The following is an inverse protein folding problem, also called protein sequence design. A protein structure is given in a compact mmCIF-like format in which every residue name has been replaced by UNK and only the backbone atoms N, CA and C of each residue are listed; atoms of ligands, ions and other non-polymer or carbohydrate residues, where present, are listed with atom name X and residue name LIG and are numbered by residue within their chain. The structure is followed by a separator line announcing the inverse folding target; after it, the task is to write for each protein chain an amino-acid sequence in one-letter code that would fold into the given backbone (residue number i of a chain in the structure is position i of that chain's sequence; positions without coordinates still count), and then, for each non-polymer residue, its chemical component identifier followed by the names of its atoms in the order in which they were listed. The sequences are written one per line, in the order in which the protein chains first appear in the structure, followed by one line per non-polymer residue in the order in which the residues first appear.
data_IF_906260036704
#
_entry.id   IF_906260036704
#
_cell.length_a   1.000
_cell.length_b   1.000
_cell.length_c   1.000
_cell.angle_alpha   90.00
_cell.angle_beta   90.00
_cell.angle_gamma   90.00
#
_symmetry.space_group_name_H-M   'P 1'
#
loop_
_entity.id
_entity.type
_entity.pdbx_description
1 polymer ?
#
# COMPACT_ATOMS: atom_id res chain seq x y z
N UNK A 1 -17.17 15.39 2.41
CA UNK A 1 -16.38 14.72 2.35
C UNK A 1 -16.69 13.37 0.64
N UNK A 2 -15.50 13.32 0.13
CA UNK A 2 -16.23 12.39 -0.35
C UNK A 2 -15.63 11.19 -0.09
N UNK A 3 -15.71 9.74 0.23
CA UNK A 3 -15.41 8.72 0.76
C UNK A 3 -15.58 7.69 -0.94
N UNK A 4 -13.89 7.52 -1.31
CA UNK A 4 -14.36 6.79 -2.86
C UNK A 4 -12.32 6.20 -3.08
N UNK A 5 -12.72 5.10 -3.44
CA UNK A 5 -11.08 4.52 -4.17
C UNK A 5 -11.73 4.64 -5.88
N UNK A 6 -9.92 3.67 -6.24
CA UNK A 6 -10.31 3.68 -7.43
C UNK A 6 -10.44 4.65 -8.38
N UNK A 7 -9.58 6.14 -7.62
CA UNK A 7 -9.76 7.39 -8.55
C UNK A 7 -7.92 6.91 -9.11
N UNK A 8 -7.91 6.25 -10.40
CA UNK A 8 -6.06 6.11 -10.31
C UNK A 8 -5.57 5.39 -8.98
N UNK A 9 -4.43 6.36 -8.71
CA UNK A 9 -3.79 6.12 -7.38
C UNK A 9 -4.45 6.07 -6.07
N UNK A 10 -5.44 7.13 -6.22
CA UNK A 10 -6.23 8.28 -5.07
C UNK A 10 -7.11 7.00 -4.19
N UNK A 11 -7.27 7.85 -3.19
CA UNK A 11 -8.51 7.21 -1.85
C UNK A 11 -8.65 8.29 -1.17
N UNK A 12 -9.92 8.61 -0.80
CA UNK A 12 -10.56 9.66 -0.06
C UNK A 12 -11.10 9.13 0.96
N UNK A 13 -10.95 9.61 1.75
CA UNK A 13 -11.32 9.25 3.91
C UNK A 13 -12.79 9.35 3.93
N UNK A 14 -13.17 10.26 3.31
CA UNK A 14 -14.34 11.04 3.72
C UNK A 14 -14.55 12.01 4.85
N UNK A 15 -14.80 11.88 6.12
CA UNK A 15 -14.58 12.73 7.25
C UNK A 15 -14.76 14.10 7.31
N UNK A 16 -15.94 14.05 7.21
CA UNK A 16 -16.12 15.44 6.53
C UNK A 16 -16.53 15.98 7.82
N UNK A 17 -16.26 17.26 8.07
CA UNK A 17 -15.96 18.39 9.39
C UNK A 17 -16.58 19.50 9.60
N UNK A 18 -17.27 19.44 10.38
CA UNK A 18 -17.85 20.41 10.98
C UNK A 18 -16.89 21.41 11.97
N UNK A 19 -16.81 22.85 11.88
CA UNK A 19 -16.40 23.61 13.05
C UNK A 19 -17.31 24.50 13.53
N UNK A 20 -17.47 24.23 14.45
CA UNK A 20 -17.92 24.99 15.59
C UNK A 20 -18.10 26.75 15.23
N UNK A 21 -18.44 27.37 16.25
CA UNK A 21 -18.02 29.05 16.73
C UNK A 21 -16.67 29.10 17.27
N UNK A 22 -16.82 28.32 18.25
CA UNK A 22 -15.37 28.35 19.50
C UNK A 22 -14.82 27.72 19.07
N UNK A 23 -14.42 26.85 17.46
CA UNK A 23 -13.76 26.08 17.23
C UNK A 23 -13.44 24.71 17.42
N UNK A 24 -14.57 24.20 18.17
CA UNK A 24 -14.76 22.72 18.20
C UNK A 24 -15.29 22.32 16.51
N UNK A 25 -14.22 20.78 16.31
CA UNK A 25 -14.98 20.10 15.31
C UNK A 25 -15.31 18.59 15.63
N UNK A 26 -16.07 18.40 14.78
CA UNK A 26 -17.24 17.32 14.88
C UNK A 26 -16.72 16.72 13.53
N UNK A 27 -16.72 15.61 13.35
CA UNK A 27 -16.03 14.99 12.63
C UNK A 27 -16.47 13.44 12.34
N UNK A 28 -17.01 13.37 10.47
CA UNK A 28 -17.82 12.02 10.02
C UNK A 28 -16.71 11.19 10.40
N UNK A 29 -17.67 9.96 10.22
CA UNK A 29 -16.59 8.58 10.60
C UNK A 29 -16.20 8.68 8.95
N UNK A 30 -14.53 7.72 8.68
CA UNK A 30 -13.83 7.43 7.93
C UNK A 30 -14.14 6.23 7.22
N UNK A 31 -13.48 6.30 5.57
CA UNK A 31 -13.82 5.10 4.66
C UNK A 31 -14.75 4.12 4.88
N UNK A 32 -16.20 5.23 5.43
CA UNK A 32 -17.43 4.77 4.90
C UNK A 32 -18.48 5.78 4.40
N UNK A 33 -19.90 5.18 4.54
CA UNK A 33 -20.77 6.08 4.38
C UNK A 33 -21.23 6.90 5.99
N UNK A 34 -21.49 8.20 5.78
CA UNK A 34 -21.82 9.03 7.16
C UNK A 34 -23.00 9.71 7.00
N UNK A 35 -23.80 9.60 7.84
CA UNK A 35 -24.55 11.39 7.47
C UNK A 35 -24.56 11.49 9.05
N UNK A 36 -23.79 13.11 9.11
CA UNK A 36 -24.03 13.87 10.49
C UNK A 36 -25.13 15.09 10.31
N UNK A 37 -25.40 14.75 11.46
CA UNK A 37 -26.56 16.19 12.30
C UNK A 37 -26.41 16.93 13.43
N UNK A 38 -26.04 17.78 13.01
CA UNK A 38 -25.46 18.69 13.86
C UNK A 38 -27.06 20.21 14.22
N UNK A 39 -26.44 20.36 15.18
CA UNK A 39 -26.75 21.82 15.94
C UNK A 39 -25.88 22.53 15.72
N UNK A 40 -26.07 24.51 14.98
CA UNK A 40 -25.31 25.41 14.94
C UNK A 40 -26.16 26.44 15.72
N UNK A 41 -25.16 26.79 16.78
CA UNK A 41 -25.77 28.33 17.55
C UNK A 41 -25.28 29.44 16.48
N UNK A 42 -26.11 30.19 15.94
CA UNK A 42 -25.88 31.02 15.16
C UNK A 42 -25.92 32.65 15.79
N UNK A 43 -26.31 32.42 17.24
CA UNK A 43 -25.70 33.82 17.83
C UNK A 43 -24.97 33.00 18.75
N UNK A 44 -24.97 32.31 18.89
CA UNK A 44 -22.88 32.30 19.58
C UNK A 44 -21.82 32.67 18.63
N UNK A 45 -22.01 32.17 16.88
CA UNK A 45 -21.24 33.07 15.90
C UNK A 45 -21.04 34.38 15.91
N UNK A 46 -21.91 35.23 16.10
CA UNK A 46 -22.32 36.67 15.95
C UNK A 46 -21.59 36.75 17.30
N UNK A 47 -21.66 36.48 18.45
CA UNK A 47 -21.07 36.95 19.82
C UNK A 47 -19.79 36.79 19.73
N UNK A 48 -18.94 35.97 18.71
CA UNK A 48 -17.60 35.33 19.23
C UNK A 48 -16.90 36.33 17.86
N UNK A 49 -17.71 36.68 16.74
CA UNK A 49 -17.45 37.76 15.54
C UNK A 49 -17.09 38.96 16.44
N UNK A 50 -18.58 39.82 17.26
CA UNK A 50 -18.45 40.94 18.08
C UNK A 50 -16.75 40.89 19.23
N UNK A 51 -16.98 39.89 19.34
CA UNK A 51 -15.71 39.65 20.43
C UNK A 51 -14.12 39.66 19.90
N UNK A 52 -13.60 39.13 18.76
CA UNK A 52 -12.94 39.31 18.20
C UNK A 52 -12.52 40.84 17.45
N UNK A 53 -12.02 41.46 17.69
CA UNK A 53 -12.19 42.89 17.42
C UNK A 53 -11.29 43.20 16.21
N UNK A 54 -10.29 41.84 15.74
CA UNK A 54 -9.46 41.72 14.63
C UNK A 54 -9.52 41.89 13.02
N UNK A 55 -10.96 42.08 12.91
CA UNK A 55 -11.78 41.65 11.33
C UNK A 55 -11.64 42.71 10.99
N UNK A 56 -11.29 44.02 11.41
CA UNK A 56 -11.17 45.42 10.75
C UNK A 56 -10.11 45.23 9.43
N UNK A 57 -10.44 45.38 8.47
CA UNK A 57 -9.99 45.32 6.96
C UNK A 57 -10.50 44.71 5.73
N UNK A 58 -11.21 43.62 5.76
CA UNK A 58 -11.94 43.31 4.58
C UNK A 58 -13.36 43.99 4.25
N UNK A 59 -13.00 44.88 3.53
CA UNK A 59 -14.03 45.93 2.89
C UNK A 59 -14.32 45.57 1.18
N UNK A 60 -14.26 44.81 1.45
CA UNK A 60 -15.15 44.19 -0.12
C UNK A 60 -16.37 44.50 0.29
N UNK A 61 -16.91 45.16 -0.56
CA UNK A 61 -18.66 45.04 -0.96
C UNK A 61 -18.84 44.26 -1.95
N UNK A 62 -19.15 43.15 -1.60
CA UNK A 62 -19.88 41.78 -2.02
C UNK A 62 -21.05 42.58 -1.89
N UNK A 63 -21.83 42.30 -2.85
CA UNK A 63 -23.25 42.54 -2.67
C UNK A 63 -24.14 41.49 -2.29
N UNK A 64 -24.65 41.56 -1.33
CA UNK A 64 -25.48 40.33 -0.35
C UNK A 64 -26.67 40.27 -1.12
N UNK A 65 -27.22 39.79 -2.17
CA UNK A 65 -28.90 39.57 -2.14
C UNK A 65 -29.59 38.54 -0.26
N UNK A 66 -30.07 39.60 0.08
CA UNK A 66 -30.76 39.67 1.39
C UNK A 66 -31.96 38.59 1.13
N UNK A 67 -32.54 37.56 1.64
CA UNK A 67 -33.42 36.26 1.50
C UNK A 67 -34.06 35.88 2.59
N UNK A 68 -34.81 36.99 3.04
CA UNK A 68 -35.93 36.74 4.70
C UNK A 68 -36.69 35.46 3.95
N UNK A 69 -36.02 34.27 4.64
CA UNK A 69 -37.31 33.04 4.74
C UNK A 69 -38.38 33.19 6.25
N UNK A 70 -38.91 33.07 6.14
CA UNK A 70 -40.43 32.97 6.92
C UNK A 70 -39.90 31.62 7.97
N UNK A 71 -39.28 31.50 8.58
CA UNK A 71 -39.07 30.14 9.25
C UNK A 71 -40.21 30.13 10.40
N UNK A 72 -41.30 28.77 10.83
CA UNK A 72 -42.00 29.28 12.09
C UNK A 72 -40.62 29.25 12.95
N UNK A 73 -40.77 29.51 14.43
CA UNK A 73 -40.10 29.64 15.52
C UNK A 73 -40.62 28.35 15.95
N UNK A 74 -39.44 27.34 15.71
CA UNK A 74 -39.91 25.92 17.15
C UNK A 74 -39.47 26.51 18.14
N UNK A 75 -40.32 26.15 19.54
CA UNK A 75 -40.00 26.28 20.80
C UNK A 75 -38.76 25.30 20.44
N UNK A 76 -37.72 25.88 21.81
CA UNK A 76 -36.79 25.16 22.22
C UNK A 76 -36.24 23.63 22.08
N UNK A 77 -35.91 23.34 21.21
CA UNK A 77 -35.75 21.52 21.50
C UNK A 77 -34.47 21.52 21.74
N UNK A 78 -34.46 20.31 22.91
CA UNK A 78 -33.13 20.04 23.29
C UNK A 78 -32.02 19.69 22.41
N UNK A 79 -30.97 20.03 22.35
CA UNK A 79 -29.72 19.72 21.70
C UNK A 79 -29.45 18.45 21.06
N UNK A 80 -29.13 18.08 19.90
CA UNK A 80 -29.04 16.67 19.74
C UNK A 80 -27.27 16.61 20.11
N UNK A 81 -27.19 15.15 20.92
CA UNK A 81 -26.03 15.12 21.55
C UNK A 81 -25.05 15.00 20.06
N UNK A 82 -24.21 15.34 20.72
CA UNK A 82 -22.85 15.85 19.97
C UNK A 82 -21.99 14.35 19.70
N UNK A 83 -22.32 13.39 18.25
CA UNK A 83 -21.29 12.26 18.27
C UNK A 83 -20.12 12.75 17.17
N UNK A 84 -18.81 12.66 17.70
CA UNK A 84 -17.54 12.84 16.99
C UNK A 84 -16.94 11.73 16.56
N UNK A 85 -16.27 11.49 15.96
CA UNK A 85 -15.69 10.25 15.78
C UNK A 85 -14.34 10.71 16.16
N UNK A 86 -13.85 9.91 16.96
CA UNK A 86 -12.68 9.56 16.99
C UNK A 86 -11.40 9.20 15.94
N UNK A 87 -10.57 9.91 15.78
CA UNK A 87 -8.96 9.19 15.03
C UNK A 87 -8.49 8.06 15.22
N UNK A 88 -8.78 7.31 14.14
CA UNK A 88 -8.46 5.90 14.42
C UNK A 88 -7.02 5.58 14.33
N UNK A 89 -5.66 4.81 14.92
CA UNK A 89 -4.19 5.02 14.42
C UNK A 89 -4.18 5.03 13.30
N UNK A 90 -2.43 5.06 12.65
CA UNK A 90 -2.06 5.45 11.76
C UNK A 90 -2.58 3.48 10.70
N UNK A 91 -2.37 2.63 11.30
CA UNK A 91 -2.30 1.43 10.87
C UNK A 91 -3.63 0.95 10.63
N UNK A 92 -4.98 1.28 11.66
CA UNK A 92 -6.28 1.40 10.97
C UNK A 92 -6.56 2.23 9.50
N UNK A 93 -6.26 3.66 9.48
CA UNK A 93 -6.10 3.90 8.55
C UNK A 93 -5.77 3.85 6.96
N UNK A 94 -4.10 3.14 7.33
CA UNK A 94 -3.54 2.18 6.18
C UNK A 94 -4.50 1.25 5.98
N UNK A 95 -5.21 0.31 6.60
CA UNK A 95 -5.50 -1.24 6.33
C UNK A 95 -7.17 -0.45 5.73
N UNK A 96 -7.39 0.60 6.12
CA UNK A 96 -8.95 1.05 5.59
C UNK A 96 -9.17 1.96 3.74
N UNK A 97 -7.77 2.06 4.00
CA UNK A 97 -7.27 2.88 2.81
C UNK A 97 -6.98 1.90 1.47
N UNK A 98 -6.66 0.99 2.12
CA UNK A 98 -6.13 -0.14 1.27
C UNK A 98 -7.09 -0.94 0.72
N UNK A 99 -8.40 -1.87 1.81
CA UNK A 99 -9.25 -2.24 1.39
C UNK A 99 -10.15 -1.52 1.03
N UNK A 100 -10.33 0.00 0.78
CA UNK A 100 -11.50 0.64 -0.06
C UNK A 100 -11.19 1.04 -1.29
N UNK A 101 -9.76 1.15 -1.21
CA UNK A 101 -9.17 1.74 -2.86
C UNK A 101 -9.15 0.01 -3.93
N UNK A 102 -8.73 -1.16 -2.95
CA UNK A 102 -8.80 -2.55 -3.51
C UNK A 102 -10.21 -2.96 -3.99
N UNK A 103 -11.03 -2.82 -2.74
CA UNK A 103 -12.40 -3.27 -3.55
C UNK A 103 -13.13 -2.30 -4.33
N UNK A 104 -12.86 -0.83 -4.47
CA UNK A 104 -13.37 -0.02 -5.51
C UNK A 104 -12.54 -0.27 -6.85
N UNK A 105 -11.65 -0.23 -7.34
CA UNK A 105 -10.34 -0.22 -7.52
C UNK A 105 -10.95 -1.83 -8.69
N UNK A 106 -11.28 -3.02 -8.28
CA UNK A 106 -12.00 -4.56 -8.30
C UNK A 106 -13.22 -4.24 -9.34
N UNK A 107 -13.83 -3.16 -8.61
CA UNK A 107 -15.29 -3.25 -8.78
C UNK A 107 -15.40 -2.68 -9.59
N UNK A 108 -15.11 -1.34 -10.02
CA UNK A 108 -14.95 -0.51 -11.18
C UNK A 108 -14.37 -0.80 -12.44
N UNK A 109 -13.21 -1.31 -11.85
CA UNK A 109 -12.88 -2.30 -13.42
C UNK A 109 -13.41 -3.23 -13.83
N UNK A 110 -15.06 -3.25 -13.29
CA UNK A 110 -15.51 -4.74 -13.86
C UNK A 110 -15.14 -5.99 -13.31
N UNK A 111 -13.80 -6.12 -12.73
CA UNK A 111 -13.23 -7.90 -12.31
C UNK A 111 -14.40 -8.15 -10.98
N UNK A 112 -14.25 -9.70 -11.37
CA UNK A 112 -15.06 -10.26 -10.18
C UNK A 112 -14.28 -10.91 -8.82
N UNK A 113 -12.66 -11.37 -9.40
CA UNK A 113 -12.06 -11.93 -9.18
C UNK A 113 -11.13 -11.52 -8.95
N UNK A 114 -10.09 -12.04 -8.04
CA UNK A 114 -8.70 -11.90 -7.67
C UNK A 114 -7.57 -12.72 -7.56
N UNK A 115 -6.28 -12.82 -7.76
CA UNK A 115 -5.22 -13.72 -7.74
C UNK A 115 -3.70 -13.45 -7.78
N UNK A 116 -3.26 -14.27 -6.50
CA UNK A 116 -2.33 -13.47 -6.03
C UNK A 116 -1.33 -14.91 -5.66
N UNK A 117 -0.24 -14.84 -6.14
CA UNK A 117 0.74 -15.96 -5.52
C UNK A 117 1.14 -15.91 -3.89
N UNK A 118 1.36 -16.95 -3.76
CA UNK A 118 1.00 -17.27 -1.72
C UNK A 118 2.42 -17.81 -1.95
N UNK A 119 3.70 -17.06 -1.18
CA UNK A 119 4.73 -17.05 -1.75
C UNK A 119 5.32 -17.92 0.06
N UNK A 120 4.15 -17.80 1.56
CA UNK A 120 4.15 -17.43 2.98
C UNK A 120 5.64 -16.64 3.68
N UNK A 121 5.71 -15.68 2.97
CA UNK A 121 6.54 -13.98 2.95
C UNK A 121 5.26 -13.11 3.36
N UNK A 122 5.71 -12.41 4.52
CA UNK A 122 4.88 -11.54 4.84
C UNK A 122 3.98 -10.28 3.78
N UNK A 123 4.73 -9.83 2.85
CA UNK A 123 4.16 -9.20 1.59
C UNK A 123 2.57 -9.65 1.12
N UNK A 124 2.98 -11.11 0.36
CA UNK A 124 1.66 -11.82 0.22
C UNK A 124 0.81 -12.21 0.97
N UNK A 125 1.73 -12.10 2.26
CA UNK A 125 0.11 -12.66 3.33
C UNK A 125 -0.71 -11.73 3.46
N UNK A 126 0.13 -10.57 3.75
CA UNK A 126 -0.71 -9.12 4.28
C UNK A 126 -1.52 -9.06 2.67
N UNK A 127 -1.46 -8.98 1.13
CA UNK A 127 -2.11 -8.82 0.07
C UNK A 127 -3.20 -9.84 0.73
N UNK A 128 -3.40 -11.02 0.41
CA UNK A 128 -3.71 -12.18 0.61
C UNK A 128 -5.50 -11.42 2.36
N UNK A 129 -5.06 -11.07 3.01
CA UNK A 129 -5.72 -10.56 3.96
C UNK A 129 -6.54 -9.05 3.91
N UNK A 130 -5.83 -8.42 2.96
CA UNK A 130 -6.44 -7.29 2.77
C UNK A 130 -7.43 -7.74 1.54
N UNK A 131 -7.06 -8.43 0.58
CA UNK A 131 -7.83 -8.79 -0.45
C UNK A 131 -9.36 -9.86 0.28
N UNK A 132 -9.03 -10.69 0.92
CA UNK A 132 -10.52 -11.12 1.69
C UNK A 132 -11.02 -10.55 2.46
N UNK A 133 -10.23 -9.23 3.09
CA UNK A 133 -11.19 -7.83 4.02
C UNK A 133 -12.27 -7.26 3.22
N UNK A 134 -11.12 -6.99 1.78
CA UNK A 134 -12.14 -6.04 0.97
C UNK A 134 -13.14 -6.70 -0.15
N UNK A 135 -13.05 -7.84 -0.70
CA UNK A 135 -13.57 -8.51 -1.30
C UNK A 135 -14.63 -10.07 -0.95
N UNK A 136 -14.21 -10.54 0.38
CA UNK A 136 -14.48 -12.02 0.41
C UNK A 136 -13.72 -12.81 0.04
N UNK A 137 -13.92 -13.64 0.73
CA UNK A 137 -12.66 -15.00 0.82
C UNK A 137 -13.05 -15.53 -0.57
N UNK A 138 -14.21 -16.10 -1.44
CA UNK A 138 -14.86 -16.35 -2.28
C UNK A 138 -14.42 -16.01 -3.95
N UNK A 139 -13.93 -14.55 -3.73
CA UNK A 139 -13.72 -13.64 -4.68
C UNK A 139 -12.08 -13.52 -5.03
N UNK A 140 -10.79 -13.82 -3.83
CA UNK A 140 -9.61 -14.58 -3.76
C UNK A 140 -8.95 -15.83 -4.05
N UNK A 141 -8.29 -15.93 -5.04
CA UNK A 141 -7.76 -17.16 -5.51
C UNK A 141 -6.18 -16.58 -5.27
N UNK A 142 -5.75 -17.60 -4.34
CA UNK A 142 -4.19 -18.25 -3.80
C UNK A 142 -3.74 -18.74 -4.77
N UNK A 143 -2.13 -18.70 -5.15
CA UNK A 143 -1.36 -19.52 -5.68
C UNK A 143 -0.25 -19.84 -5.54
N UNK A 144 0.00 -21.18 -4.96
CA UNK A 144 1.42 -21.22 -4.45
C UNK A 144 2.45 -22.50 -6.00
N UNK A 145 3.67 -21.27 -5.83
CA UNK A 145 4.32 -21.82 -6.56
C UNK A 145 5.76 -22.09 -6.34
N UNK A 146 5.72 -23.19 -5.66
CA UNK A 146 7.09 -24.02 -5.22
C UNK A 146 8.15 -24.16 -6.04
N UNK A 147 9.34 -24.06 -5.54
CA UNK A 147 10.51 -24.35 -6.81
C UNK A 147 11.53 -25.42 -5.52
N UNK A 148 12.61 -25.72 -6.20
CA UNK A 148 13.29 -26.43 -5.24
C UNK A 148 13.72 -26.34 -3.94
N UNK A 149 14.25 -24.90 -3.66
CA UNK A 149 14.51 -23.84 -3.13
C UNK A 149 13.89 -23.07 -1.94
N UNK A 150 12.50 -23.37 -2.64
CA UNK A 150 11.39 -23.05 -1.67
C UNK A 150 11.68 -23.64 -0.25
N UNK A 151 11.44 -23.34 1.33
CA UNK A 151 11.44 -23.59 1.97
C UNK A 151 9.97 -24.38 2.50
N UNK A 152 10.52 -25.51 3.24
CA UNK A 152 9.42 -25.94 3.65
C UNK A 152 8.55 -25.29 4.71
N UNK A 153 9.57 -24.63 5.46
CA UNK A 153 8.59 -23.17 6.38
C UNK A 153 7.93 -22.91 5.44
N UNK A 154 7.97 -22.02 4.96
CA UNK A 154 7.43 -21.07 3.87
C UNK A 154 5.82 -21.89 2.86
N UNK A 155 6.15 -22.89 2.63
CA UNK A 155 5.66 -23.48 2.17
C UNK A 155 4.01 -23.86 3.26
N UNK A 156 4.62 -24.48 4.31
CA UNK A 156 3.55 -24.30 5.67
C UNK A 156 2.64 -23.03 5.90
N UNK A 157 3.29 -22.19 6.09
CA UNK A 157 2.95 -20.61 6.22
C UNK A 157 2.21 -20.44 5.27
N UNK A 158 2.19 -20.30 3.89
CA UNK A 158 1.19 -20.20 3.00
C UNK A 158 -0.22 -21.28 2.99
N UNK A 159 0.34 -22.72 3.23
CA UNK A 159 -1.31 -23.37 3.12
C UNK A 159 -2.03 -22.94 4.66
N UNK A 160 -1.11 -22.50 5.65
CA UNK A 160 -1.66 -21.96 7.17
C UNK A 160 -2.54 -21.08 6.94
N UNK A 161 -1.79 -19.74 6.32
CA UNK A 161 -2.95 -18.83 6.12
C UNK A 161 -4.05 -18.86 5.27
N UNK A 162 -3.69 -19.63 4.12
CA UNK A 162 -4.98 -20.05 3.39
C UNK A 162 -6.06 -20.64 3.90
N UNK A 163 -5.89 -21.39 5.01
CA UNK A 163 -6.91 -22.29 6.05
C UNK A 163 -7.03 -21.21 6.71
N UNK A 164 -6.66 -20.29 7.40
CA UNK A 164 -6.94 -19.32 8.00
C UNK A 164 -7.86 -17.99 7.51
N UNK A 165 -7.89 -18.06 6.35
CA UNK A 165 -8.40 -17.03 5.30
C UNK A 165 -9.82 -17.94 4.88
N UNK A 166 -9.52 -19.11 4.46
CA UNK A 166 -10.68 -19.88 4.07
C UNK A 166 -10.69 -20.20 2.20
N UNK A 167 -9.67 -19.38 1.86
CA UNK A 167 -9.24 -18.89 0.15
C UNK A 167 -8.90 -20.26 -0.45
N UNK A 168 -9.64 -20.12 -1.66
CA UNK A 168 -9.05 -21.66 -2.68
C UNK A 168 -7.49 -21.36 -3.20
N UNK A 169 -7.19 -22.53 -3.08
CA UNK A 169 -5.70 -22.52 -3.94
C UNK A 169 -5.25 -23.27 -4.64
N UNK A 170 -4.32 -22.99 -5.34
CA UNK A 170 -3.49 -24.36 -6.39
C UNK A 170 -2.44 -24.40 -5.87
N UNK A 171 -1.91 -25.18 -6.17
CA UNK A 171 -0.64 -25.54 -6.27
C UNK A 171 -0.42 -26.13 -7.46
N UNK A 172 1.19 -25.05 -7.85
CA UNK A 172 1.90 -25.41 -9.40
C UNK A 172 3.10 -25.08 -9.23
N UNK A 173 3.88 -26.34 -9.26
CA UNK A 173 5.09 -26.04 -9.14
C UNK A 173 5.70 -25.84 -10.07
N UNK A 174 7.50 -25.09 -10.14
CA UNK A 174 7.56 -24.30 -11.64
C UNK A 174 8.59 -24.78 -11.81
N UNK A 175 9.20 -26.25 -11.29
CA UNK A 175 10.51 -27.02 -11.32
C UNK A 175 11.00 -27.55 -12.92
N UNK A 176 9.66 -28.06 -13.74
CA UNK A 176 9.94 -28.53 -14.58
C UNK A 176 9.94 -27.08 -16.14
N UNK A 177 9.29 -25.95 -15.68
CA UNK A 177 9.61 -24.89 -16.58
C UNK A 177 10.68 -24.36 -16.36
N UNK A 178 11.21 -23.99 -15.17
CA UNK A 178 12.01 -23.41 -15.22
C UNK A 178 13.58 -24.75 -15.52
N UNK A 179 13.78 -26.48 -15.38
CA UNK A 179 14.45 -27.19 -15.99
C UNK A 179 14.48 -26.82 -17.56
N UNK A 180 13.30 -27.25 -18.21
CA UNK A 180 13.58 -26.60 -19.31
C UNK A 180 13.97 -25.66 -20.02
N UNK A 181 13.53 -24.66 -19.50
CA UNK A 181 13.98 -23.01 -19.64
C UNK A 181 15.59 -22.91 -19.64
N UNK A 182 16.29 -23.81 -18.52
CA UNK A 182 17.36 -23.51 -18.28
C UNK A 182 18.01 -24.43 -19.48
N UNK A 183 17.59 -25.94 -20.19
CA UNK A 183 18.42 -26.86 -20.83
C UNK A 183 17.77 -25.85 -22.04
N UNK A 184 16.83 -25.25 -22.54
CA UNK A 184 17.03 -24.24 -23.64
C UNK A 184 18.38 -23.35 -24.03
N UNK A 185 18.23 -22.53 -22.77
CA UNK A 185 19.62 -21.57 -22.56
C UNK A 185 20.57 -22.30 -22.45
N UNK A 186 21.04 -23.04 -22.16
CA UNK A 186 22.42 -23.94 -21.61
C UNK A 186 23.32 -23.94 -22.80
N UNK A 187 22.71 -23.82 -24.50
CA UNK A 187 24.06 -23.93 -25.20
C UNK A 187 24.46 -22.49 -25.49
N UNK A 188 23.72 -21.72 -25.58
CA UNK A 188 23.85 -19.84 -25.47
C UNK A 188 24.72 -19.49 -24.23
N UNK A 189 24.12 -20.19 -22.99
CA UNK A 189 25.08 -19.32 -21.66
C UNK A 189 26.59 -20.07 -21.73
N UNK A 190 26.91 -21.11 -22.53
CA UNK A 190 27.97 -21.87 -22.49
C UNK A 190 28.48 -22.22 -20.86
N UNK A 191 29.70 -22.33 -20.74
CA UNK A 191 30.23 -22.32 -19.07
C UNK A 191 30.00 -21.30 -18.34
N UNK A 192 28.64 -20.47 -18.04
CA UNK A 192 29.23 -19.53 -17.25
C UNK A 192 28.17 -20.07 -16.17
N UNK A 193 28.53 -19.18 -14.75
CA UNK A 193 27.80 -19.77 -13.79
C UNK A 193 26.88 -18.94 -13.55
N UNK A 194 25.58 -19.85 -12.55
CA UNK A 194 24.49 -19.30 -12.27
C UNK A 194 24.43 -17.89 -11.98
N UNK A 195 23.47 -16.58 -11.80
CA UNK A 195 23.52 -15.58 -11.34
C UNK A 195 22.15 -15.39 -11.28
N UNK A 196 21.85 -14.21 -10.99
CA UNK A 196 20.62 -13.31 -11.15
C UNK A 196 19.33 -13.52 -12.08
N UNK A 197 20.47 -14.59 -13.50
CA UNK A 197 19.58 -15.17 -14.69
C UNK A 197 18.59 -15.44 -14.59
N UNK A 198 18.77 -16.96 -13.71
CA UNK A 198 18.15 -17.87 -12.40
C UNK A 198 17.46 -17.71 -12.27
N UNK A 199 17.67 -16.77 -10.88
CA UNK A 199 16.61 -16.49 -10.26
C UNK A 199 15.67 -15.64 -11.23
N UNK A 200 15.92 -14.30 -12.18
CA UNK A 200 14.88 -13.96 -12.65
C UNK A 200 13.83 -15.33 -13.62
N UNK A 201 14.83 -15.92 -13.60
CA UNK A 201 13.68 -17.11 -14.80
C UNK A 201 12.29 -17.44 -13.59
N UNK A 202 12.79 -17.86 -12.29
CA UNK A 202 11.80 -18.50 -11.53
C UNK A 202 10.98 -17.55 -11.39
N UNK A 203 11.40 -15.89 -11.15
CA UNK A 203 10.46 -14.66 -10.77
C UNK A 203 9.25 -14.55 -12.27
N UNK A 204 9.95 -14.88 -13.78
CA UNK A 204 8.84 -14.75 -14.53
C UNK A 204 7.69 -15.75 -14.60
N UNK A 205 8.25 -17.02 -14.72
CA UNK A 205 7.72 -18.12 -14.62
C UNK A 205 6.31 -18.34 -13.84
N UNK A 206 6.58 -17.86 -12.46
CA UNK A 206 5.47 -17.10 -11.62
C UNK A 206 4.77 -16.53 -12.40
N UNK A 207 5.06 -15.13 -12.93
CA UNK A 207 4.58 -13.70 -13.28
C UNK A 207 4.12 -14.60 -15.19
N UNK A 208 4.33 -15.31 -15.33
CA UNK A 208 3.11 -15.75 -16.91
C UNK A 208 1.93 -16.96 -15.83
N UNK A 209 2.56 -17.91 -14.94
CA UNK A 209 1.43 -18.54 -14.39
C UNK A 209 0.24 -17.59 -14.05
N UNK A 210 0.57 -16.51 -13.59
CA UNK A 210 -0.31 -15.75 -12.37
C UNK A 210 -1.40 -15.19 -13.29
N UNK A 211 -0.34 -14.25 -14.93
CA UNK A 211 -1.01 -13.52 -16.07
C UNK A 211 -2.30 -14.90 -17.12
N UNK A 212 -1.50 -16.17 -16.83
CA UNK A 212 -2.06 -17.39 -17.83
C UNK A 212 -3.40 -17.90 -17.12
N UNK A 213 -3.80 -17.64 -15.99
CA UNK A 213 -5.23 -17.61 -15.05
C UNK A 213 -5.58 -16.41 -14.73
N UNK A 214 -5.20 -15.06 -14.76
CA UNK A 214 -6.18 -13.80 -15.32
C UNK A 214 -6.50 -14.37 -16.75
N UNK A 215 -5.53 -14.38 -17.67
CA UNK A 215 -6.24 -14.12 -19.09
C UNK A 215 -7.40 -15.56 -19.02
N UNK A 216 -6.97 -16.53 -18.52
CA UNK A 216 -7.84 -17.79 -18.74
C UNK A 216 -9.69 -17.60 -18.25
N UNK A 217 -9.27 -16.60 -16.60
CA UNK A 217 -10.48 -16.84 -16.10
C UNK A 217 -11.06 -15.30 -15.57
N UNK A 218 -10.85 -14.13 -16.24
CA UNK A 218 -10.65 -13.00 -16.27
C UNK A 218 -10.46 -12.34 -14.40
N UNK A 219 -9.59 -12.80 -13.65
CA UNK A 219 -8.90 -12.69 -12.54
C UNK A 219 -8.20 -11.22 -12.74
N UNK A 220 -8.18 -10.37 -11.71
CA UNK A 220 -7.25 -9.78 -12.07
C UNK A 220 -6.35 -10.22 -11.19
N UNK A 221 -4.65 -9.84 -11.44
CA UNK A 221 -3.71 -10.24 -10.86
C UNK A 221 -3.16 -9.38 -9.69
N UNK A 222 -3.11 -9.89 -8.60
CA UNK A 222 -2.45 -8.72 -7.03
C UNK A 222 -0.96 -8.83 -7.25
N UNK A 223 -0.43 -7.59 -7.52
CA UNK A 223 0.93 -7.58 -7.44
C UNK A 223 1.38 -7.32 -5.63
N UNK A 224 2.31 -7.89 -4.93
CA UNK A 224 2.70 -8.21 -3.54
C UNK A 224 3.66 -6.89 -3.42
N UNK A 225 4.07 -6.60 -4.72
CA UNK A 225 5.83 -5.76 -4.23
C UNK A 225 5.34 -4.44 -3.56
N UNK A 226 6.14 -4.07 -2.59
CA UNK A 226 6.34 -2.91 -1.50
C UNK A 226 7.08 -1.66 -1.99
N UNK A 227 7.13 -0.63 -1.14
CA UNK A 227 7.74 0.72 -1.58
C UNK A 227 9.53 0.87 -1.33
N UNK A 228 9.66 -0.13 -0.45
CA UNK A 228 11.52 -0.23 -0.06
C UNK A 228 11.50 -0.89 -1.20
N UNK A 229 11.17 -2.12 -1.70
CA UNK A 229 11.44 -3.14 -3.14
C UNK A 229 11.52 -2.07 -4.36
N UNK A 230 10.34 -1.32 -4.43
CA UNK A 230 9.98 -0.56 -5.43
C UNK A 230 11.35 0.39 -5.51
N UNK A 231 11.78 0.83 -4.65
CA UNK A 231 12.91 1.84 -4.49
C UNK A 231 13.55 1.66 -5.04
N UNK A 232 14.39 0.56 -4.40
CA UNK A 232 15.88 0.23 -4.40
C UNK A 232 15.86 -0.70 -5.79
N UNK A 233 14.55 -1.06 -6.53
CA UNK A 233 14.87 -2.31 -7.50
C UNK A 233 14.82 -3.36 -7.48
N UNK A 234 14.59 -4.05 -5.85
CA UNK A 234 15.07 -5.13 -5.67
C UNK A 234 13.34 -6.19 -5.87
N UNK A 235 13.41 -6.22 -7.32
CA UNK A 235 12.35 -6.46 -7.84
C UNK A 235 12.56 -7.21 -9.23
N UNK A 236 11.88 -8.22 -10.09
CA UNK A 236 11.78 -8.58 -11.13
C UNK A 236 11.58 -8.02 -12.22
N UNK A 237 11.25 -7.37 -13.62
CA UNK A 237 10.82 -7.03 -14.80
C UNK A 237 10.17 -8.04 -15.14
N UNK A 238 8.81 -8.39 -15.36
CA UNK A 238 7.62 -9.19 -15.52
C UNK A 238 7.67 -10.45 -15.12
N UNK A 239 8.37 -10.55 -14.36
CA UNK A 239 8.13 -11.51 -12.79
C UNK A 239 7.17 -10.98 -11.57
N UNK A 240 7.63 -10.88 -10.70
CA UNK A 240 7.21 -10.45 -9.25
C UNK A 240 6.34 -9.24 -9.32
N UNK A 241 6.87 -8.06 -10.60
CA UNK A 241 6.17 -6.96 -10.97
C UNK A 241 5.11 -6.98 -12.12
N UNK A 242 4.51 -8.11 -12.47
CA UNK A 242 3.49 -8.58 -13.09
C UNK A 242 2.22 -8.06 -12.77
N UNK A 243 1.25 -7.87 -13.31
CA UNK A 243 -0.07 -7.89 -12.79
C UNK A 243 -0.77 -6.29 -12.70
N UNK A 244 -2.03 -6.14 -12.25
CA UNK A 244 -2.85 -5.36 -12.56
C UNK A 244 -2.54 -4.32 -11.21
N UNK A 245 -2.66 -5.07 -10.54
CA UNK A 245 -2.82 -3.87 -8.77
C UNK A 245 -2.06 -4.06 -8.06
N UNK A 246 -1.02 -3.23 -7.63
CA UNK A 246 0.19 -3.28 -6.40
C UNK A 246 -0.28 -2.73 -5.38
N UNK A 247 -0.71 -3.53 -4.27
CA UNK A 247 -1.54 -3.17 -3.28
C UNK A 247 -0.89 -2.03 -1.98
N UNK A 248 0.61 -3.12 -2.05
CA UNK A 248 1.49 -2.53 -1.55
C UNK A 248 2.93 -1.65 -1.81
N UNK A 249 2.27 -1.04 -2.78
CA UNK A 249 3.47 -0.22 -3.60
C UNK A 249 4.27 0.69 -2.89
N UNK A 250 3.14 1.67 -2.29
CA UNK A 250 3.24 2.86 -1.49
C UNK A 250 3.47 2.62 0.00
N UNK A 251 3.29 1.50 0.62
CA UNK A 251 3.93 0.97 2.25
C UNK A 251 5.18 0.70 2.18
N UNK A 252 5.90 1.29 3.21
CA UNK A 252 7.48 0.60 3.35
C UNK A 252 7.84 -0.86 3.92
N UNK A 253 8.39 -1.57 4.26
CA UNK A 253 8.58 -2.71 4.94
C UNK A 253 8.74 -2.46 6.19
N UNK A 254 9.12 -1.48 6.92
CA UNK A 254 8.45 -1.66 8.01
C UNK A 254 7.01 -1.19 8.63
N UNK A 255 6.21 -0.53 7.54
CA UNK A 255 5.18 0.16 7.80
C UNK A 255 4.12 -1.55 7.82
N UNK A 256 4.56 -2.32 6.54
CA UNK A 256 3.94 -3.67 6.36
C UNK A 256 3.76 -4.55 7.87
N UNK A 257 5.12 -4.70 8.52
CA UNK A 257 4.83 -5.44 9.75
C UNK A 257 3.97 -4.74 10.71
N UNK A 258 3.61 -3.38 10.80
CA UNK A 258 3.11 -2.98 11.98
C UNK A 258 1.79 -3.06 11.55
N UNK A 259 1.08 -2.80 10.29
CA UNK A 259 -0.23 -3.34 9.59
C UNK A 259 -0.20 -4.99 9.61
N UNK A 260 -0.05 -5.63 9.07
CA UNK A 260 -0.05 -6.98 9.60
C UNK A 260 -0.53 -7.18 11.00
N UNK A 261 0.37 -7.06 11.92
CA UNK A 261 0.20 -7.07 13.40
C UNK A 261 -0.85 -6.53 13.94
N UNK A 262 -1.30 -5.11 13.16
CA UNK A 262 -2.50 -4.34 13.76
C UNK A 262 -3.48 -5.52 13.37
N UNK A 263 -3.65 -5.85 12.51
CA UNK A 263 -4.87 -7.01 11.67
C UNK A 263 -4.84 -7.84 12.49
N UNK A 264 -3.74 -8.85 13.00
CA UNK A 264 -3.93 -10.23 14.27
C UNK A 264 -4.56 -9.48 15.21
N UNK A 265 -4.12 -8.06 15.59
CA UNK A 265 -4.64 -7.39 17.10
C UNK A 265 -6.02 -7.36 16.92
N UNK A 266 -6.36 -6.57 15.76
CA UNK A 266 -7.93 -6.47 15.26
C UNK A 266 -8.84 -8.25 15.60
N UNK A 267 -8.28 -8.62 14.75
CA UNK A 267 -9.12 -9.97 14.62
C UNK A 267 -8.84 -10.81 15.82
N UNK A 268 -7.81 -10.39 17.54
CA UNK A 268 -7.98 -11.32 18.28
C UNK A 268 -7.39 -12.86 18.57
N UNK A 269 -6.73 -12.88 17.09
CA UNK A 269 -6.35 -14.38 16.93
C UNK A 269 -4.78 -14.45 15.67
N UNK A 270 -3.95 -14.90 15.48
CA UNK A 270 -2.89 -15.27 13.97
C UNK A 270 -3.62 -15.65 13.15
N UNK A 271 -4.37 -14.69 12.64
CA UNK A 271 -4.75 -14.60 10.82
C UNK A 271 -3.25 -14.72 9.95
N UNK A 272 -2.40 -14.09 10.13
CA UNK A 272 -0.76 -13.91 9.65
C UNK A 272 -0.14 -14.94 10.54
N UNK A 273 0.15 -16.34 10.41
CA UNK A 273 1.14 -17.00 11.07
C UNK A 273 2.01 -16.52 11.72
N UNK A 274 2.19 -16.74 13.15
CA UNK A 274 3.40 -15.84 13.84
C UNK A 274 4.74 -16.08 12.93
N UNK A 275 4.82 -17.27 12.74
CA UNK A 275 6.35 -17.80 12.09
C UNK A 275 6.25 -16.73 10.75
N UNK A 276 5.51 -16.27 9.96
CA UNK A 276 5.77 -15.11 8.99
C UNK A 276 6.35 -13.92 9.67
N UNK A 277 6.20 -13.71 11.07
CA UNK A 277 6.75 -12.76 11.14
C UNK A 277 8.08 -12.41 11.92
N UNK A 278 8.50 -13.49 11.94
CA UNK A 278 10.08 -14.10 12.46
C UNK A 278 10.97 -14.55 11.46
N UNK A 279 10.20 -14.88 10.30
CA UNK A 279 11.06 -15.07 9.42
C UNK A 279 12.34 -14.22 8.82
N UNK A 280 13.27 -14.26 8.59
CA UNK A 280 13.82 -12.96 8.11
C UNK A 280 13.31 -12.66 6.41
N UNK A 281 13.28 -11.46 5.99
CA UNK A 281 13.14 -11.20 4.78
C UNK A 281 13.84 -11.56 3.56
N UNK A 282 12.98 -12.41 2.72
CA UNK A 282 14.10 -13.02 1.62
C UNK A 282 13.07 -13.32 -0.04
N UNK A 283 13.55 -13.72 -1.03
CA UNK A 283 13.30 -13.63 -2.68
C UNK A 283 13.12 -15.34 -2.36
N UNK A 284 13.15 -16.31 -1.71
CA UNK A 284 13.74 -17.61 -1.66
C UNK A 284 14.16 -17.70 -3.25
N UNK A 285 15.00 -17.11 -4.39
CA UNK A 285 15.09 -16.89 -5.50
C UNK A 285 16.63 -18.20 -5.36
N UNK A 286 17.20 -18.22 -4.25
CA UNK A 286 18.48 -19.10 -4.33
C UNK A 286 18.59 -19.47 -2.73
N UNK A 287 19.81 -20.29 -2.58
CA UNK A 287 19.49 -21.58 -1.24
C UNK A 287 20.37 -20.05 -0.17
N UNK A 288 19.58 -20.31 0.90
CA UNK A 288 19.63 -19.46 1.69
C UNK A 288 19.87 -17.95 1.57
N UNK A 289 19.32 -17.19 0.50
CA UNK A 289 19.16 -16.10 0.46
C UNK A 289 18.52 -15.37 1.70
N UNK A 290 18.64 -13.88 1.66
CA UNK A 290 18.36 -12.51 2.55
C UNK A 290 18.57 -11.55 1.60
N UNK A 291 17.34 -10.82 2.23
CA UNK A 291 17.20 -9.43 1.37
C UNK A 291 18.47 -8.61 2.08
N UNK A 292 18.78 -8.46 3.17
CA UNK A 292 19.85 -8.10 3.81
C UNK A 292 21.58 -8.74 3.15
N UNK A 293 21.78 -9.39 2.25
CA UNK A 293 22.49 -9.47 1.22
C UNK A 293 22.87 -8.41 0.31
N UNK A 294 21.94 -7.76 0.00
CA UNK A 294 21.72 -6.85 -1.44
C UNK A 294 21.76 -5.57 -0.59
N UNK A 295 20.51 -5.53 0.34
CA UNK A 295 20.24 -4.29 0.76
C UNK A 295 20.38 -3.88 2.69
N UNK A 296 20.73 -3.08 2.66
CA UNK A 296 20.36 -2.42 4.43
C UNK A 296 19.45 -3.12 5.65
N UNK A 297 19.59 -3.11 6.70
CA UNK A 297 17.90 -3.29 7.61
C UNK A 297 17.08 -2.43 6.87
N UNK A 298 15.87 -3.05 7.14
CA UNK A 298 14.63 -2.58 6.75
C UNK A 298 14.54 -1.08 7.42
N UNK A 299 14.88 -0.76 8.53
CA UNK A 299 14.74 0.17 9.62
C UNK A 299 15.41 1.20 9.00
N UNK A 300 16.62 1.44 8.65
CA UNK A 300 17.64 2.28 8.10
C UNK A 300 17.05 2.57 6.73
N UNK A 301 16.64 1.49 5.99
CA UNK A 301 16.51 1.96 4.45
C UNK A 301 15.51 2.67 4.24
N UNK A 302 13.86 2.05 5.13
CA UNK A 302 13.00 2.92 5.33
C UNK A 302 13.00 4.26 5.45
N UNK A 303 14.17 4.32 6.65
CA UNK A 303 14.26 5.67 7.87
C UNK A 303 14.76 6.36 6.40
N UNK A 304 16.08 6.11 5.54
CA UNK A 304 16.90 6.80 4.57
C UNK A 304 15.76 7.34 3.14
N UNK A 305 15.08 6.50 3.27
CA UNK A 305 13.55 6.54 1.84
C UNK A 305 12.77 7.30 2.43
N UNK A 306 12.28 7.48 3.64
CA UNK A 306 11.37 8.84 3.79
C UNK A 306 11.92 9.51 3.91
N UNK A 307 12.81 10.43 4.71
CA UNK A 307 13.88 11.47 4.77
C UNK A 307 14.36 11.98 3.11
N UNK A 308 14.13 10.95 2.28
CA UNK A 308 14.97 11.80 0.75
C UNK A 308 13.54 11.88 0.03
N UNK A 309 12.43 11.42 -0.18
CA UNK A 309 10.91 10.93 -1.03
C UNK A 309 10.24 11.82 -0.02
N UNK A 310 9.86 11.85 0.63
CA UNK A 310 8.76 12.77 1.68
C UNK A 310 9.05 13.79 1.97
N UNK A 311 10.22 13.71 3.02
CA UNK A 311 10.84 15.02 3.25
C UNK A 311 11.40 16.12 2.69
N UNK A 312 12.08 15.00 1.20
CA UNK A 312 13.10 16.17 0.48
C UNK A 312 13.85 16.51 1.07
N UNK A 313 14.58 15.68 2.10
CA UNK A 313 16.21 15.63 2.70
C UNK A 313 17.52 15.44 1.71
N UNK A 314 18.39 16.94 1.78
CA UNK A 314 19.42 16.36 0.88
C UNK A 314 20.25 15.21 1.27
N UNK A 315 21.61 14.64 0.53
CA UNK A 315 22.51 13.10 1.22
C UNK A 315 22.83 14.04 2.68
N UNK A 316 23.22 15.36 2.80
CA UNK A 316 24.02 15.55 3.67
C UNK A 316 23.24 15.74 5.24
N UNK A 317 21.87 15.97 4.68
CA UNK A 317 20.76 16.33 5.57
C UNK A 317 20.48 15.15 6.14
N UNK A 318 20.42 14.03 5.75
CA UNK A 318 20.17 12.75 6.38
C UNK A 318 21.18 12.33 6.94
N UNK A 319 22.91 12.29 6.14
CA UNK A 319 23.57 12.35 6.91
C UNK A 319 23.98 13.03 8.64
N UNK A 320 23.26 14.19 8.77
CA UNK A 320 23.32 14.86 10.06
C UNK A 320 21.90 14.10 10.67
N UNK A 321 21.19 13.74 10.52
CA UNK A 321 20.21 12.37 11.58
C UNK A 321 21.10 11.38 11.75
N UNK A 322 21.94 11.09 11.57
CA UNK A 322 22.91 9.98 11.90
C UNK A 322 22.76 8.37 11.35
N UNK A 323 22.80 8.81 10.08
CA UNK A 323 22.92 7.92 9.16
C UNK A 323 24.20 7.84 8.40
N UNK A 324 24.44 6.74 8.24
CA UNK A 324 25.93 6.66 7.47
C UNK A 324 26.29 7.35 6.23
N UNK A 325 26.89 7.68 5.81
CA UNK A 325 27.37 8.14 4.53
C UNK A 325 27.04 7.06 3.61
N UNK A 326 28.03 6.50 3.82
CA UNK A 326 28.41 5.30 2.51
C UNK A 326 26.79 4.60 2.34
N UNK A 327 26.53 3.99 3.12
CA UNK A 327 24.73 3.92 3.59
C UNK A 327 23.88 4.57 2.43
N UNK A 328 23.27 6.01 3.26
CA UNK A 328 22.83 6.88 2.27
C UNK A 328 22.95 6.67 0.70
N UNK A 329 24.81 7.04 0.10
CA UNK A 329 24.89 6.95 -1.05
C UNK A 329 24.15 5.31 -1.38
N UNK A 330 24.67 4.86 -0.96
CA UNK A 330 24.43 3.24 -1.73
C UNK A 330 22.86 3.41 -1.64
N UNK A 331 21.81 3.80 -0.97
CA UNK A 331 20.92 3.25 -1.10
C UNK A 331 20.11 4.46 -1.96
N UNK A 332 20.54 5.74 -2.12
CA UNK A 332 20.22 6.56 -3.33
C UNK A 332 20.72 6.48 -5.10
N UNK A 333 21.67 5.67 -4.82
CA UNK A 333 22.36 5.51 -6.19
C UNK A 333 21.54 4.01 -6.52
N UNK A 334 20.82 3.50 -5.79
CA UNK A 334 19.73 2.05 -6.17
C UNK A 334 18.69 2.99 -6.09
N UNK A 335 18.11 3.79 -5.48
CA UNK A 335 16.60 4.51 -5.80
C UNK A 335 16.75 4.70 -7.27
N UNK A 336 17.87 6.05 -7.34
CA UNK A 336 18.29 6.63 -9.23
C UNK A 336 18.52 5.68 -10.22
N UNK A 337 18.97 4.40 -10.06
CA UNK A 337 19.38 3.79 -11.05
C UNK A 337 18.11 2.31 -11.44
N UNK A 338 16.74 2.35 -10.08
CA UNK A 338 15.69 1.93 -10.32
C UNK A 338 14.26 2.25 -11.24
N UNK A 339 14.28 3.45 -11.52
CA UNK A 339 13.06 4.25 -12.07
C UNK A 339 12.34 3.70 -13.27
N UNK A 340 13.21 3.39 -14.28
CA UNK A 340 13.12 2.29 -15.22
C UNK A 340 12.06 0.96 -14.83
N UNK A 341 12.56 0.98 -13.30
CA UNK A 341 11.62 -1.03 -13.11
C UNK A 341 10.39 0.08 -12.95
N UNK A 342 10.05 1.11 -12.27
CA UNK A 342 9.00 1.87 -11.51
C UNK A 342 8.29 1.73 -12.10
N UNK A 343 8.42 2.67 -13.61
CA UNK A 343 7.49 3.43 -14.68
C UNK A 343 7.44 2.22 -15.45
N UNK A 344 7.11 0.83 -15.18
CA UNK A 344 6.72 -0.12 -15.89
C UNK A 344 6.12 -1.33 -14.91
N UNK A 345 5.80 -0.77 -13.22
CA UNK A 345 5.05 -1.46 -12.31
C UNK A 345 3.51 -1.15 -12.55
N UNK A 346 2.75 -1.97 -11.83
CA UNK A 346 1.79 -1.91 -12.12
C UNK A 346 1.06 -0.71 -11.11
N UNK A 347 -0.19 0.13 -11.32
CA UNK A 347 -0.86 0.71 -10.30
C UNK A 347 -0.79 0.28 -9.12
N UNK A 348 -0.93 1.49 -8.40
CA UNK A 348 -0.74 1.42 -6.57
C UNK A 348 -1.70 1.92 -5.79
N UNK A 349 -2.10 1.85 -4.82
CA UNK A 349 -2.84 3.06 -3.87
C UNK A 349 -2.17 3.80 -3.22
N UNK A 350 -2.19 4.78 -3.28
CA UNK A 350 -1.13 5.56 -2.60
C UNK A 350 -2.07 6.28 -1.06
N UNK A 351 -0.56 5.73 -0.38
CA UNK A 351 -1.40 6.05 1.17
C UNK A 351 -0.06 7.14 1.83
N UNK A 352 0.65 7.34 1.14
CA UNK A 352 1.87 7.84 2.15
C UNK A 352 2.02 9.84 1.16
N UNK A 353 2.67 10.56 1.57
CA UNK A 353 2.54 11.71 1.06
C UNK A 353 3.26 11.86 -0.58
N UNK A 354 4.19 11.01 -0.58
CA UNK A 354 4.93 10.94 -2.19
C UNK A 354 4.92 9.36 -2.71
N UNK A 355 4.06 8.74 -3.57
CA UNK A 355 3.76 7.69 -4.17
C UNK A 355 4.45 7.90 -5.87
N UNK A 356 5.33 7.06 -5.87
CA UNK A 356 5.86 6.85 -6.85
C UNK A 356 5.10 6.60 -7.86
N UNK A 357 5.69 7.32 -9.12
CA UNK A 357 4.81 8.09 -10.44
C UNK A 357 4.20 9.10 -10.44
N UNK A 358 3.34 9.73 -10.09
CA UNK A 358 2.41 10.96 -10.14
C UNK A 358 3.20 11.88 -9.49
N UNK A 359 3.27 11.59 -8.25
CA UNK A 359 3.97 12.75 -6.96
C UNK A 359 5.93 12.70 -7.11
N UNK A 360 6.22 11.40 -7.54
CA UNK A 360 7.89 11.05 -7.20
C UNK A 360 8.81 10.38 -8.63
N UNK A 361 9.10 11.15 -9.04
CA UNK A 361 10.01 10.71 -10.42
C UNK A 361 11.33 10.97 -10.64
N UNK A 362 12.33 10.17 -11.60
CA UNK A 362 13.86 10.65 -11.57
C UNK A 362 13.49 10.22 -13.19
N UNK A 363 14.71 11.26 -13.51
CA UNK A 363 14.68 10.36 -15.18
C UNK A 363 15.50 9.23 -15.05
N UNK A 364 15.44 8.77 -16.36
CA UNK A 364 15.51 7.23 -16.39
C UNK A 364 17.10 7.15 -16.58
N UNK A 365 17.45 8.23 -17.40
CA UNK A 365 19.05 8.31 -17.93
C UNK A 365 19.40 9.26 -17.07
N UNK A 366 19.39 8.61 -15.84
CA UNK A 366 20.49 10.20 -15.44
C UNK A 366 21.33 9.24 -14.32
N UNK A 367 22.32 10.11 -14.02
CA UNK A 367 23.70 9.43 -12.81
C UNK A 367 24.50 10.21 -11.98
N UNK A 368 23.20 11.44 -12.21
CA UNK A 368 23.61 12.37 -10.49
C UNK A 368 23.65 11.77 -9.87
N UNK A 369 24.27 12.64 -8.61
CA UNK A 369 23.88 11.95 -7.35
C UNK A 369 24.27 12.67 -6.20
N UNK A 370 23.42 13.22 -5.52
CA UNK A 370 23.47 14.69 -4.58
C UNK A 370 24.63 14.45 -3.68
#
# INVERSE_FOLDING_TARGET
CNYAGGQDELVFDGRSTAIMPDGHRIVARSFEEDFLVIDIDTDQSTRYNLLEGKRKGYDRKVEVEEINLKIPHRKSQEFLPEETYKYSSEEDDLIRSLELGLRDYVKKNGFKKVVLGLSGGMDSSLVAVLAVRALGKENVKGVMMPSRITSDESKKDAVELAENLGVETFEIPIESVFDSINGLMRPVFSDRPHDVTEENFQARIRGIILMGLSNKFGWLVLVTGNKSEMATGYATLYGDMAGGLAILKDLYKTQIYRVAERINEQAGTEIIPRNVFLKAPTAELREGQRDQDSLPLYEILDGILRLYIEESFSLDEIVSKGFDRKTVEYVLRLLQRSEYKRKQGAPGIKVSKRAFGKDWRMPITNRYID
#
